data_IF_275842937137
#
_entry.id   IF_275842937137
#
_cell.length_a   1.000
_cell.length_b   1.000
_cell.length_c   1.000
_cell.angle_alpha   90.00
_cell.angle_beta   90.00
_cell.angle_gamma   90.00
#
_symmetry.space_group_name_H-M   'P 1'
#
loop_
_entity.id
_entity.type
_entity.pdbx_description
1 polymer ?
#
# COMPACT_ATOMS: atom_id res chain seq x y z
N UNK A 1 -7.59 67.40 26.43
CA UNK A 1 -8.46 66.30 26.05
C UNK A 1 -7.91 65.27 24.72
N UNK A 2 -6.59 64.54 25.64
CA UNK A 2 -5.80 64.00 24.40
C UNK A 2 -6.74 62.85 24.13
N UNK A 3 -7.34 62.88 22.76
CA UNK A 3 -8.25 61.46 21.87
C UNK A 3 -6.75 60.62 21.93
N UNK A 4 -6.69 59.58 22.50
CA UNK A 4 -5.77 58.67 22.64
C UNK A 4 -6.51 57.81 21.30
N UNK A 5 -6.23 57.79 20.52
CA UNK A 5 -6.66 57.24 19.20
C UNK A 5 -5.43 56.04 19.52
N UNK A 6 -6.41 54.97 20.04
CA UNK A 6 -5.05 53.34 19.69
C UNK A 6 -5.03 53.39 18.61
N UNK A 7 -4.22 52.85 18.49
CA UNK A 7 -3.93 52.29 16.51
C UNK A 7 -4.62 51.05 16.77
N UNK A 8 -5.37 50.45 17.18
CA UNK A 8 -6.07 49.11 16.99
C UNK A 8 -6.26 48.51 16.06
N UNK A 9 -6.93 49.16 14.85
CA UNK A 9 -7.12 49.02 13.31
C UNK A 9 -6.82 48.90 12.71
N UNK A 10 -5.14 49.34 12.74
CA UNK A 10 -4.24 48.79 11.57
C UNK A 10 -3.77 47.45 12.59
N UNK A 11 -3.38 47.14 14.02
CA UNK A 11 -3.12 45.65 14.36
C UNK A 11 -4.17 44.87 14.11
N UNK A 12 -5.38 45.37 13.69
CA UNK A 12 -6.54 43.75 13.36
C UNK A 12 -6.60 43.79 12.12
N UNK A 13 -6.09 44.65 11.58
CA UNK A 13 -6.37 44.46 10.00
C UNK A 13 -5.26 43.27 9.80
N UNK A 14 -4.05 43.89 10.17
CA UNK A 14 -2.70 43.01 9.39
C UNK A 14 -3.34 41.67 10.38
N UNK A 15 -3.84 41.37 11.65
CA UNK A 15 -4.02 40.06 12.30
C UNK A 15 -4.89 39.08 11.59
N UNK A 16 -6.34 39.89 11.09
CA UNK A 16 -6.92 39.13 10.13
C UNK A 16 -6.60 38.62 8.84
N UNK A 17 -5.88 39.75 8.69
CA UNK A 17 -5.01 39.60 6.98
C UNK A 17 -4.28 38.50 7.46
N UNK A 18 -3.33 38.36 8.32
CA UNK A 18 -2.47 37.18 8.49
C UNK A 18 -3.25 36.08 8.84
N UNK A 19 -4.31 35.90 9.63
CA UNK A 19 -5.47 34.96 9.72
C UNK A 19 -5.71 33.94 8.30
N UNK A 20 -6.49 34.56 7.67
CA UNK A 20 -6.79 34.60 6.24
C UNK A 20 -5.77 34.24 5.02
N UNK A 21 -4.58 34.81 4.91
CA UNK A 21 -3.65 34.42 4.36
C UNK A 21 -2.95 32.65 5.20
N UNK A 22 -3.14 32.38 6.23
CA UNK A 22 -2.65 31.59 6.99
C UNK A 22 -4.01 30.10 6.75
N UNK A 23 -5.16 30.27 6.90
CA UNK A 23 -6.10 29.71 6.62
C UNK A 23 -6.42 29.01 4.90
N UNK A 24 -6.07 29.95 4.13
CA UNK A 24 -5.58 29.63 2.97
C UNK A 24 -4.32 29.28 2.30
N UNK A 25 -3.27 29.37 3.15
CA UNK A 25 -2.02 28.33 3.08
C UNK A 25 -1.88 26.73 3.72
N UNK A 26 -3.16 26.48 4.29
CA UNK A 26 -4.07 25.94 4.93
C UNK A 26 -4.57 24.70 4.03
N UNK A 27 -5.48 25.36 3.41
CA UNK A 27 -6.77 25.11 2.42
C UNK A 27 -5.59 24.43 1.41
N UNK A 28 -4.59 25.36 1.13
CA UNK A 28 -3.55 24.78 -0.14
C UNK A 28 -2.92 23.41 0.03
N UNK A 29 -2.16 23.24 1.33
CA UNK A 29 -1.73 22.43 1.84
C UNK A 29 -3.02 20.77 1.57
N UNK A 30 -4.08 21.20 2.11
CA UNK A 30 -5.08 20.18 2.07
C UNK A 30 -5.78 19.75 0.64
N UNK A 31 -5.34 20.72 -0.15
CA UNK A 31 -6.10 20.23 -1.70
C UNK A 31 -4.30 19.40 -2.33
N UNK A 32 -3.15 19.72 -1.92
CA UNK A 32 -1.87 18.66 -1.80
C UNK A 32 -1.86 17.70 -1.54
N UNK A 33 -2.96 17.59 -0.52
CA UNK A 33 -3.29 16.05 0.59
C UNK A 33 -4.44 15.27 -0.65
N UNK A 34 -5.15 16.24 -1.10
CA UNK A 34 -6.13 15.33 -1.80
C UNK A 34 -5.85 14.91 -3.13
N UNK A 35 -4.92 15.51 -3.81
CA UNK A 35 -3.82 15.30 -5.01
C UNK A 35 -3.35 14.03 -4.41
N UNK A 36 -2.58 13.52 -3.50
CA UNK A 36 -1.98 12.75 -3.35
C UNK A 36 -2.49 11.62 -2.92
N UNK A 37 -4.08 11.70 -2.28
CA UNK A 37 -4.86 10.72 -2.11
C UNK A 37 -5.20 10.02 -3.40
N UNK A 38 -5.87 10.80 -4.47
CA UNK A 38 -6.17 10.61 -5.91
C UNK A 38 -4.93 9.64 -6.67
N UNK A 39 -3.77 10.32 -6.74
CA UNK A 39 -2.68 9.39 -7.49
C UNK A 39 -2.56 8.37 -6.62
N UNK A 40 -2.81 8.12 -5.25
CA UNK A 40 -2.87 6.45 -4.22
C UNK A 40 -3.79 5.71 -4.44
N UNK A 41 -4.68 6.27 -4.98
CA UNK A 41 -5.73 5.30 -5.78
C UNK A 41 -5.50 4.76 -6.53
N UNK A 42 -5.02 5.28 -7.67
CA UNK A 42 -4.50 5.43 -9.20
C UNK A 42 -3.45 3.97 -8.71
N UNK A 43 -2.67 4.00 -8.27
CA UNK A 43 -1.46 3.22 -7.80
C UNK A 43 -2.31 1.82 -7.20
N UNK A 44 -2.86 2.11 -6.20
CA UNK A 44 -3.78 0.63 -5.16
C UNK A 44 -4.69 0.06 -6.49
N UNK A 45 -5.08 0.93 -7.07
CA UNK A 45 -6.37 -0.03 -8.13
C UNK A 45 -5.46 -0.50 -8.67
N UNK A 46 -3.99 -0.20 -9.99
CA UNK A 46 -3.23 -1.24 -10.70
C UNK A 46 -3.05 -2.10 -10.16
N UNK A 47 -2.33 -2.11 -8.74
CA UNK A 47 -2.07 -2.76 -7.96
C UNK A 47 -3.03 -4.01 -7.88
N UNK A 48 -3.69 -3.82 -7.68
CA UNK A 48 -5.12 -4.67 -6.87
C UNK A 48 -5.54 -5.49 -7.95
N UNK A 49 -5.61 -5.09 -9.68
CA UNK A 49 -5.57 -5.88 -10.91
C UNK A 49 -4.63 -7.02 -10.99
N UNK A 50 -3.43 -6.52 -11.05
CA UNK A 50 -2.38 -7.41 -10.94
C UNK A 50 -2.29 -8.25 -9.88
N UNK A 51 -2.80 -8.56 -8.79
CA UNK A 51 -2.83 -9.18 -7.70
C UNK A 51 -4.45 -10.05 -8.11
N UNK A 52 -5.65 -9.45 -8.29
CA UNK A 52 -6.34 -10.43 -9.05
C UNK A 52 -5.87 -11.09 -9.96
N UNK A 53 -5.43 -11.02 -10.95
CA UNK A 53 -4.64 -11.35 -12.42
C UNK A 53 -3.88 -12.60 -11.74
N UNK A 54 -3.12 -12.25 -11.37
CA UNK A 54 -2.06 -13.23 -10.41
C UNK A 54 -2.79 -14.40 -9.64
N UNK A 55 -3.79 -13.65 -8.59
CA UNK A 55 -4.48 -15.35 -8.12
C UNK A 55 -5.32 -15.74 -9.23
N UNK A 56 -6.09 -15.22 -10.36
CA UNK A 56 -7.23 -16.37 -11.16
C UNK A 56 -5.81 -16.88 -11.53
N UNK A 57 -4.59 -16.48 -12.44
CA UNK A 57 -3.76 -17.44 -13.25
C UNK A 57 -3.19 -18.50 -12.38
N UNK A 58 -3.14 -18.07 -11.01
CA UNK A 58 -2.26 -19.20 -10.14
C UNK A 58 -3.73 -20.68 -10.06
N UNK A 59 -5.08 -19.67 -9.37
CA UNK A 59 -6.08 -21.19 -9.79
C UNK A 59 -6.01 -21.91 -11.23
N UNK A 60 -5.56 -21.27 -12.37
CA UNK A 60 -5.58 -22.08 -13.29
C UNK A 60 -4.31 -22.95 -13.66
N UNK A 61 -3.41 -22.21 -12.98
CA UNK A 61 -2.26 -23.54 -12.53
C UNK A 61 -2.38 -24.59 -11.68
N UNK A 62 -3.32 -24.15 -10.75
CA UNK A 62 -3.50 -25.20 -9.43
C UNK A 62 -4.92 -26.36 -10.13
N UNK A 63 -5.60 -25.36 -11.27
CA UNK A 63 -6.30 -26.34 -11.88
C UNK A 63 -5.99 -27.31 -12.69
N UNK A 64 -4.60 -27.04 -13.87
CA UNK A 64 -3.95 -28.20 -14.72
C UNK A 64 -3.39 -29.29 -13.94
N UNK A 65 -3.12 -28.82 -12.55
CA UNK A 65 -2.33 -30.30 -11.99
C UNK A 65 -3.39 -31.19 -11.76
N UNK A 66 -4.63 -31.16 -11.55
CA UNK A 66 -5.58 -31.86 -10.67
C UNK A 66 -5.89 -33.04 -11.49
N UNK A 67 -5.17 -33.56 -12.82
CA UNK A 67 -5.70 -34.18 -13.48
C UNK A 67 -4.82 -35.34 -14.10
N UNK A 68 -3.69 -35.46 -13.73
CA UNK A 68 -2.64 -36.77 -14.10
C UNK A 68 -2.22 -37.69 -12.94
N UNK A 69 -2.90 -38.14 -12.65
CA UNK A 69 -1.75 -39.37 -11.90
C UNK A 69 -1.66 -40.45 -12.53
N UNK A 70 -2.50 -41.11 -13.37
CA UNK A 70 -1.96 -41.90 -14.27
C UNK A 70 -2.06 -41.74 -15.86
N UNK A 71 -2.41 -40.20 -16.44
CA UNK A 71 -1.55 -39.89 -17.72
C UNK A 71 -0.17 -40.36 -18.08
N UNK A 72 -0.64 -40.51 -19.67
CA UNK A 72 0.55 -40.52 -20.68
C UNK A 72 1.25 -39.34 -20.73
N UNK A 73 2.78 -39.42 -21.83
CA UNK A 73 3.45 -38.40 -21.99
C UNK A 73 2.76 -37.03 -22.65
N UNK A 74 1.98 -37.37 -23.36
CA UNK A 74 1.31 -36.24 -24.09
C UNK A 74 0.37 -35.40 -23.17
N UNK A 75 -0.41 -36.20 -22.18
CA UNK A 75 -0.85 -35.52 -20.86
C UNK A 75 -0.32 -34.04 -20.34
N UNK A 76 1.14 -35.19 -19.71
CA UNK A 76 2.25 -34.27 -19.07
C UNK A 76 2.66 -33.27 -19.83
N UNK A 77 2.61 -33.21 -20.74
CA UNK A 77 3.29 -32.04 -21.99
C UNK A 77 2.35 -31.29 -21.90
N UNK A 78 0.79 -31.42 -22.09
CA UNK A 78 0.06 -30.12 -22.55
C UNK A 78 -0.11 -29.91 -21.08
N UNK A 79 -0.09 -29.98 -19.99
CA UNK A 79 -0.04 -29.62 -18.74
C UNK A 79 0.77 -28.93 -18.56
N UNK A 80 2.35 -28.69 -18.61
CA UNK A 80 3.58 -28.33 -18.56
C UNK A 80 3.15 -27.06 -19.53
N UNK A 81 2.73 -27.38 -20.69
CA UNK A 81 2.37 -26.49 -21.88
C UNK A 81 1.29 -24.99 -20.76
N UNK A 82 0.58 -25.70 -20.22
CA UNK A 82 -0.89 -24.64 -19.56
C UNK A 82 -0.09 -23.62 -18.43
N UNK A 83 0.61 -24.62 -17.98
CA UNK A 83 1.36 -23.83 -16.56
C UNK A 83 2.15 -22.87 -17.13
N UNK A 84 3.27 -23.50 -18.08
CA UNK A 84 3.90 -22.26 -18.99
C UNK A 84 3.60 -21.05 -19.43
N UNK A 85 2.27 -21.77 -20.11
CA UNK A 85 1.74 -20.12 -20.64
C UNK A 85 1.06 -19.19 -19.77
N UNK A 86 0.49 -19.94 -18.28
CA UNK A 86 -0.17 -19.21 -17.64
C UNK A 86 1.06 -18.77 -16.49
N UNK A 87 2.29 -18.99 -16.33
CA UNK A 87 3.66 -18.55 -15.67
C UNK A 87 4.07 -17.48 -16.72
N UNK A 88 3.83 -17.23 -18.04
CA UNK A 88 4.28 -16.26 -19.06
C UNK A 88 3.12 -15.20 -18.49
N UNK A 89 2.28 -15.33 -18.68
CA UNK A 89 1.06 -14.56 -18.75
C UNK A 89 1.27 -13.74 -17.08
N UNK A 90 1.62 -14.31 -15.95
CA UNK A 90 1.97 -13.76 -14.72
C UNK A 90 3.30 -12.80 -14.97
N UNK A 91 4.01 -12.83 -15.52
CA UNK A 91 5.43 -12.55 -15.93
C UNK A 91 4.97 -11.22 -16.75
N UNK A 92 4.42 -11.41 -17.86
CA UNK A 92 3.98 -10.88 -18.62
C UNK A 92 3.42 -9.48 -17.73
N UNK A 93 2.14 -9.75 -16.83
CA UNK A 93 1.65 -8.51 -16.61
C UNK A 93 2.40 -7.77 -15.23
N UNK A 94 3.28 -8.25 -14.56
CA UNK A 94 4.09 -7.69 -13.76
C UNK A 94 5.07 -7.00 -14.17
N UNK A 95 5.37 -7.08 -15.30
CA UNK A 95 6.25 -6.62 -16.11
C UNK A 95 5.59 -4.99 -16.78
N UNK A 96 4.55 -5.77 -17.13
CA UNK A 96 3.52 -4.15 -17.88
C UNK A 96 3.45 -2.84 -16.94
N UNK A 97 3.06 -4.11 -15.03
CA UNK A 97 2.73 -2.80 -14.35
C UNK A 97 4.42 -1.64 -13.90
N UNK A 98 5.53 -2.25 -13.84
CA UNK A 98 6.71 -1.41 -13.74
C UNK A 98 6.61 -0.27 -14.74
N UNK A 99 6.07 -0.19 -15.69
CA UNK A 99 5.78 0.76 -16.96
C UNK A 99 5.10 1.96 -16.83
N UNK A 100 4.15 2.06 -15.47
CA UNK A 100 3.55 2.52 -15.04
C UNK A 100 4.52 2.72 -14.01
N UNK A 101 4.75 4.59 -13.55
CA UNK A 101 5.19 5.02 -12.31
C UNK A 101 5.05 5.10 -11.50
N UNK A 102 3.73 4.20 -11.11
CA UNK A 102 2.46 3.93 -9.65
C UNK A 102 3.35 2.51 -8.97
N UNK A 103 4.03 1.59 -9.42
CA UNK A 103 3.64 -0.09 -9.44
C UNK A 103 4.46 0.23 -7.73
N UNK A 104 3.61 -0.05 -6.65
CA UNK A 104 3.56 -0.77 -5.09
C UNK A 104 4.18 -1.96 -5.25
N UNK A 105 4.34 -2.82 -6.53
CA UNK A 105 4.36 -4.27 -6.44
C UNK A 105 6.33 -4.74 -6.30
N UNK A 106 6.61 -3.69 -7.29
CA UNK A 106 7.90 -4.03 -7.33
C UNK A 106 9.03 -3.78 -6.98
N UNK A 107 8.85 -3.39 -5.66
CA UNK A 107 9.82 -2.52 -4.79
C UNK A 107 10.68 -3.47 -3.47
N UNK A 108 10.56 -4.28 -3.58
CA UNK A 108 11.33 -4.76 -2.38
C UNK A 108 10.42 -4.86 -1.33
N UNK A 109 9.53 -4.33 -1.31
CA UNK A 109 8.26 -3.83 -0.44
C UNK A 109 8.33 -2.89 0.30
N UNK A 110 8.75 -1.70 0.02
CA UNK A 110 8.61 -0.17 -0.08
C UNK A 110 7.15 0.27 0.58
N UNK A 111 7.12 0.81 1.46
CA UNK A 111 5.96 0.83 1.86
C UNK A 111 5.73 2.59 1.31
N UNK A 112 4.36 2.71 0.62
CA UNK A 112 4.10 4.04 0.03
C UNK A 112 3.30 4.59 1.38
N UNK A 113 3.73 6.16 1.75
CA UNK A 113 3.11 6.37 2.99
C UNK A 113 2.42 7.82 2.84
N UNK A 114 0.84 7.68 2.35
CA UNK A 114 -0.25 8.21 1.96
C UNK A 114 -0.86 8.99 3.22
N UNK A 115 0.01 11.06 2.61
CA UNK A 115 -0.74 11.79 4.25
C UNK A 115 -2.62 11.66 4.28
N UNK A 116 -2.99 11.44 5.30
CA UNK A 116 -4.27 11.49 5.01
C UNK A 116 -5.06 12.45 5.76
N UNK A 117 -4.31 13.49 6.77
CA UNK A 117 -4.91 14.53 7.74
C UNK A 117 -3.97 15.49 7.72
N UNK A 118 -3.68 16.60 7.95
CA UNK A 118 -2.76 17.67 8.13
C UNK A 118 -3.44 18.71 9.66
N UNK A 119 -2.55 18.21 10.22
CA UNK A 119 -2.66 19.02 11.24
C UNK A 119 -1.47 20.29 11.44
N UNK A 120 -1.91 21.89 11.77
CA UNK A 120 -0.84 22.79 12.13
C UNK A 120 -0.06 22.88 13.05
N UNK A 121 0.01 22.06 13.98
CA UNK A 121 0.73 22.22 15.35
C UNK A 121 1.69 21.09 14.84
N UNK A 122 1.35 20.20 14.60
CA UNK A 122 2.23 18.75 13.92
C UNK A 122 2.46 18.44 12.54
N UNK A 123 2.36 18.89 11.50
CA UNK A 123 1.99 18.29 10.38
C UNK A 123 0.98 17.17 9.82
N UNK A 124 1.54 16.68 8.99
CA UNK A 124 0.64 15.49 8.87
C UNK A 124 0.54 13.99 9.58
N UNK A 125 -0.34 14.47 10.52
CA UNK A 125 -0.39 13.47 11.75
C UNK A 125 -0.75 12.38 11.36
N UNK A 126 -1.74 11.89 10.20
CA UNK A 126 -2.16 10.56 10.49
C UNK A 126 -1.66 9.87 8.70
N UNK A 127 -1.15 9.07 8.72
CA UNK A 127 -0.55 8.58 7.25
C UNK A 127 -1.17 7.37 7.16
N UNK A 128 -1.33 6.70 6.10
CA UNK A 128 -1.66 5.64 5.53
C UNK A 128 -0.29 4.69 4.99
N UNK A 129 -0.05 3.71 5.76
CA UNK A 129 1.42 3.13 4.82
C UNK A 129 0.80 1.86 4.32
N UNK A 130 0.78 2.06 3.14
CA UNK A 130 0.73 0.80 2.04
C UNK A 130 2.29 0.35 1.07
N UNK A 131 1.96 -1.26 1.60
CA UNK A 131 3.21 -1.75 1.18
C UNK A 131 3.43 -3.31 2.12
N UNK A 132 4.98 -3.30 1.91
CA UNK A 132 5.52 -4.87 2.90
C UNK A 132 5.95 -5.72 1.89
N UNK A 133 6.27 -7.06 2.40
CA UNK A 133 6.95 -7.77 2.06
C UNK A 133 5.73 -8.96 1.56
N UNK A 134 4.42 -8.76 1.33
CA UNK A 134 3.75 -8.98 0.84
C UNK A 134 2.78 -8.66 -0.56
N UNK A 135 3.57 -7.25 -0.58
CA UNK A 135 3.57 -6.45 -2.05
C UNK A 135 5.08 -6.51 -2.83
N UNK A 136 6.06 -7.78 -2.57
CA UNK A 136 7.23 -7.50 -2.82
C UNK A 136 7.15 -8.70 -3.94
N UNK A 137 6.12 -8.35 -5.13
CA UNK A 137 6.00 -9.30 -6.58
C UNK A 137 7.34 -8.97 -7.40
N UNK A 138 8.87 -8.40 -6.98
CA UNK A 138 9.84 -8.43 -7.69
C UNK A 138 10.94 -7.36 -7.24
N UNK A 139 12.24 -6.88 -6.99
CA UNK A 139 13.16 -6.36 -6.54
C UNK A 139 13.93 -5.53 -7.69
N UNK A 140 13.99 -4.28 -7.56
CA UNK A 140 14.59 -3.60 -9.17
C UNK A 140 16.00 -3.67 -8.67
N UNK A 141 16.83 -4.08 -9.79
CA UNK A 141 18.22 -4.28 -9.80
C UNK A 141 18.80 -2.23 -9.93
N UNK A 142 20.27 -2.60 -9.67
CA UNK A 142 20.80 -1.37 -9.63
C UNK A 142 20.92 -0.80 -11.24
N UNK A 143 20.82 -1.83 -12.20
CA UNK A 143 20.57 -1.09 -13.94
C UNK A 143 18.77 -0.97 -13.92
N UNK A 144 17.87 -1.22 -13.11
CA UNK A 144 16.44 -0.55 -13.72
C UNK A 144 15.95 -1.69 -13.91
N UNK A 145 16.63 -2.70 -14.44
CA UNK A 145 15.89 -4.35 -14.40
C UNK A 145 15.14 -5.15 -12.79
N UNK A 146 14.04 -5.22 -13.35
CA UNK A 146 13.28 -6.11 -12.20
C UNK A 146 13.69 -7.43 -12.08
N UNK A 147 14.44 -8.32 -11.11
CA UNK A 147 13.83 -9.34 -11.22
C UNK A 147 12.90 -9.73 -10.18
N UNK A 148 11.86 -10.72 -10.59
CA UNK A 148 10.39 -11.18 -10.71
C UNK A 148 10.62 -12.77 -9.92
N UNK A 149 12.25 -12.88 -9.97
CA UNK A 149 12.93 -14.29 -8.93
C UNK A 149 12.99 -13.81 -7.60
N UNK A 150 12.71 -13.14 -7.00
CA UNK A 150 13.09 -12.49 -5.71
C UNK A 150 10.99 -12.33 -5.37
N UNK A 151 11.50 -12.26 -3.68
CA UNK A 151 9.76 -11.84 -3.25
C UNK A 151 9.13 -13.02 -2.94
N UNK A 152 8.01 -12.64 -2.96
CA UNK A 152 6.66 -13.62 -2.38
C UNK A 152 6.27 -14.52 -3.85
N UNK A 153 7.17 -13.87 -5.19
CA UNK A 153 6.52 -14.86 -6.58
C UNK A 153 8.15 -15.73 -7.20
N UNK A 154 9.48 -15.81 -6.11
CA UNK A 154 10.43 -17.09 -5.58
C UNK A 154 10.31 -18.33 -6.31
N UNK A 155 8.98 -18.74 -5.63
CA UNK A 155 8.54 -19.93 -5.92
C UNK A 155 8.14 -20.19 -7.59
N UNK A 156 7.82 -18.93 -7.99
CA UNK A 156 7.13 -19.07 -9.82
C UNK A 156 8.83 -19.24 -10.46
N UNK A 157 9.86 -18.39 -10.15
CA UNK A 157 10.33 -17.75 -11.39
C UNK A 157 11.80 -18.07 -10.67
N UNK A 158 12.39 -18.54 -9.58
CA UNK A 158 13.11 -18.97 -9.53
C UNK A 158 14.01 -20.32 -10.55
N UNK A 159 15.22 -19.78 -10.77
CA UNK A 159 15.86 -20.65 -11.71
C UNK A 159 16.82 -21.63 -11.04
N UNK A 160 17.14 -23.07 -11.85
CA UNK A 160 18.19 -23.85 -11.55
C UNK A 160 17.71 -24.81 -10.30
N UNK A 161 16.54 -24.91 -10.04
CA UNK A 161 15.54 -25.12 -9.13
C UNK A 161 16.25 -27.21 -9.17
N UNK A 162 16.27 -27.52 -10.53
CA UNK A 162 16.24 -28.65 -10.52
C UNK A 162 17.86 -29.61 -10.61
N UNK A 163 18.98 -28.58 -10.31
CA UNK A 163 20.19 -29.27 -10.48
C UNK A 163 20.13 -30.25 -9.82
N UNK A 164 19.78 -31.02 -9.05
CA UNK A 164 19.74 -32.22 -8.22
C UNK A 164 18.58 -32.73 -8.50
N UNK A 165 17.25 -32.68 -8.98
CA UNK A 165 16.70 -33.50 -9.68
C UNK A 165 16.73 -34.77 -10.07
N UNK A 166 17.71 -34.68 -11.24
CA UNK A 166 18.38 -36.23 -11.78
C UNK A 166 19.12 -37.46 -11.30
N UNK A 167 19.62 -36.85 -10.08
CA UNK A 167 20.30 -37.64 -9.56
C UNK A 167 19.46 -37.69 -8.15
N UNK A 168 18.30 -37.18 -7.42
CA UNK A 168 17.61 -37.45 -6.40
C UNK A 168 16.54 -38.39 -7.51
N UNK A 169 16.02 -38.27 -8.43
CA UNK A 169 15.58 -39.28 -9.25
C UNK A 169 16.21 -40.99 -9.64
N UNK A 170 17.39 -40.40 -9.54
CA UNK A 170 18.44 -42.06 -9.62
C UNK A 170 18.19 -42.90 -8.54
N UNK A 171 18.30 -42.09 -7.60
CA UNK A 171 18.51 -42.58 -6.18
C UNK A 171 16.97 -43.47 -5.94
N UNK A 172 16.14 -42.53 -6.11
CA UNK A 172 14.96 -42.84 -5.80
C UNK A 172 14.60 -44.12 -6.32
N UNK A 173 14.83 -44.13 -7.87
CA UNK A 173 14.56 -45.69 -8.91
C UNK A 173 15.27 -46.12 -8.11
N UNK A 174 16.50 -46.53 -7.90
CA UNK A 174 17.23 -47.35 -7.62
C UNK A 174 16.39 -47.85 -6.11
N UNK A 175 16.64 -47.22 -5.04
CA UNK A 175 15.56 -47.35 -3.68
C UNK A 175 14.02 -48.29 -3.99
N UNK A 176 13.24 -47.67 -4.93
CA UNK A 176 12.37 -48.34 -5.80
C UNK A 176 12.25 -49.85 -6.09
N UNK A 177 13.51 -50.06 -7.09
CA UNK A 177 13.23 -51.68 -7.46
C UNK A 177 13.83 -52.27 -6.33
N UNK A 178 14.92 -51.67 -5.44
CA UNK A 178 15.33 -52.68 -3.95
C UNK A 178 14.02 -53.04 -3.38
N UNK A 179 12.60 -51.82 -2.87
CA UNK A 179 11.94 -52.01 -2.36
C UNK A 179 10.93 -53.12 -3.06
N UNK A 180 10.75 -53.04 -4.28
CA UNK A 180 10.27 -54.21 -5.05
C UNK A 180 10.38 -55.67 -4.85
N UNK A 181 11.82 -56.05 -4.80
CA UNK A 181 12.42 -57.28 -5.00
C UNK A 181 12.11 -57.66 -3.85
N UNK A 182 11.93 -56.46 -2.47
CA UNK A 182 11.50 -57.58 -0.99
C UNK A 182 9.73 -57.62 -1.01
N UNK A 183 9.51 -56.75 -1.27
CA UNK A 183 7.41 -56.86 -1.81
C UNK A 183 7.65 -58.67 -2.41
N UNK A 184 8.30 -58.53 -3.58
CA UNK A 184 7.94 -59.51 -4.29
C UNK A 184 8.76 -61.25 -3.53
N UNK A 185 10.28 -60.90 -2.52
CA UNK A 185 10.11 -61.95 -2.27
C UNK A 185 9.05 -62.21 -0.70
N UNK A 186 8.59 -61.48 -0.34
CA UNK A 186 7.45 -61.50 0.84
C UNK A 186 6.31 -62.45 0.42
N UNK A 187 6.29 -61.90 -1.39
CA UNK A 187 4.95 -62.66 -1.72
C UNK A 187 5.05 -63.86 -2.22
N UNK A 188 6.36 -64.56 -2.56
CA UNK A 188 7.00 -65.61 -2.53
C UNK A 188 7.00 -66.41 -1.34
N UNK A 189 7.55 -65.97 -0.37
CA UNK A 189 7.82 -66.59 0.89
C UNK A 189 6.20 -67.05 1.63
N UNK A 190 5.54 -66.04 1.42
CA UNK A 190 4.16 -65.71 1.99
C UNK A 190 3.16 -66.97 1.51
N UNK A 191 3.67 -67.44 -0.19
CA UNK A 191 3.10 -68.39 -1.16
C UNK A 191 3.76 -69.63 -0.35
N UNK A 192 4.49 -69.87 -0.24
CA UNK A 192 5.53 -71.34 0.03
C UNK A 192 5.12 -71.57 1.76
N UNK A 193 4.89 -70.47 2.59
CA UNK A 193 3.99 -71.14 4.24
C UNK A 193 3.05 -70.95 3.75
N UNK A 194 1.89 -70.53 3.07
CA UNK A 194 0.41 -71.00 3.01
C UNK A 194 0.46 -72.69 2.27
N UNK A 195 1.45 -73.05 1.54
CA UNK A 195 1.52 -74.17 0.68
C UNK A 195 1.66 -75.61 1.71
N UNK A 196 2.71 -75.14 2.47
CA UNK A 196 3.20 -75.54 3.39
C UNK A 196 3.82 -74.89 5.11
N UNK A 197 2.77 -74.97 5.59
CA UNK A 197 3.22 -74.50 7.47
C UNK A 197 4.62 -74.78 8.13
N UNK A 198 5.37 -75.25 7.72
CA UNK A 198 6.40 -75.87 8.48
C UNK A 198 7.13 -74.25 9.19
N UNK A 199 7.61 -74.72 10.35
CA UNK A 199 8.40 -73.71 11.19
C UNK A 199 9.57 -73.03 9.99
N UNK A 200 9.86 -73.91 9.30
CA UNK A 200 11.26 -73.21 8.04
C UNK A 200 10.52 -72.55 7.19
N UNK A 201 9.46 -72.73 6.42
CA UNK A 201 8.67 -71.37 6.19
C UNK A 201 8.09 -70.19 6.03
N UNK A 202 7.87 -70.28 8.18
CA UNK A 202 7.49 -69.61 8.69
C UNK A 202 8.78 -68.57 9.37
N UNK A 203 9.85 -69.30 9.22
CA UNK A 203 10.74 -68.27 9.61
C UNK A 203 11.51 -67.58 8.24
N UNK A 204 11.34 -67.86 7.41
CA UNK A 204 11.51 -67.57 5.99
C UNK A 204 10.72 -66.03 5.78
N UNK A 205 8.94 -66.63 6.28
CA UNK A 205 8.01 -65.66 5.89
C UNK A 205 8.41 -64.20 7.14
N UNK A 206 8.63 -64.47 8.18
CA UNK A 206 8.69 -63.78 8.73
C UNK A 206 10.08 -62.59 8.41
N UNK A 207 11.36 -63.37 8.35
CA UNK A 207 12.57 -62.52 8.18
C UNK A 207 12.34 -61.68 6.50
N UNK A 208 11.31 -62.14 5.78
CA UNK A 208 10.97 -61.21 4.93
C UNK A 208 9.77 -60.33 4.67
N UNK A 209 8.88 -60.41 6.00
CA UNK A 209 8.23 -59.47 6.23
C UNK A 209 9.10 -58.22 6.72
N UNK A 210 10.12 -58.46 8.25
CA UNK A 210 11.10 -57.54 8.75
C UNK A 210 11.81 -57.13 7.54
N UNK A 211 12.37 -57.60 6.67
CA UNK A 211 12.80 -57.05 5.47
C UNK A 211 12.05 -55.72 5.04
N UNK A 212 11.07 -55.77 4.55
CA UNK A 212 9.97 -55.04 3.86
C UNK A 212 9.67 -53.98 5.37
N UNK A 213 9.57 -54.20 6.50
CA UNK A 213 9.36 -53.13 7.49
C UNK A 213 10.43 -52.43 7.86
N UNK A 214 11.35 -52.94 8.06
CA UNK A 214 13.29 -52.56 7.57
C UNK A 214 12.96 -51.24 7.08
N UNK A 215 12.71 -51.37 5.85
CA UNK A 215 13.10 -50.59 4.37
C UNK A 215 11.76 -49.09 4.69
N UNK A 216 10.64 -49.80 5.39
CA UNK A 216 9.54 -48.59 4.98
C UNK A 216 9.56 -48.06 6.62
N UNK A 217 10.54 -48.18 7.39
CA UNK A 217 10.63 -46.78 8.48
C UNK A 217 11.71 -45.93 8.47
N UNK A 218 11.36 -44.91 9.25
CA UNK A 218 12.09 -43.77 8.88
C UNK A 218 13.39 -43.93 8.41
N UNK A 219 14.27 -44.37 9.26
CA UNK A 219 15.42 -44.68 8.37
C UNK A 219 15.53 -46.14 7.71
N UNK A 220 14.83 -46.11 7.04
CA UNK A 220 14.73 -47.50 6.23
C UNK A 220 15.34 -46.72 4.65
N UNK A 221 15.89 -47.59 3.77
CA UNK A 221 16.60 -46.92 2.45
C UNK A 221 15.21 -46.25 1.44
N UNK A 222 14.32 -47.15 2.07
CA UNK A 222 12.73 -46.58 0.77
C UNK A 222 12.44 -45.17 1.22
N UNK A 223 12.32 -45.12 2.62
CA UNK A 223 11.66 -44.10 3.30
C UNK A 223 12.63 -43.16 3.15
N UNK A 224 14.16 -43.16 3.61
CA UNK A 224 14.94 -42.09 3.11
C UNK A 224 14.99 -41.60 1.43
N UNK A 225 14.74 -42.22 0.91
CA UNK A 225 15.03 -42.46 -0.56
C UNK A 225 13.47 -40.92 -1.22
N UNK A 226 12.56 -41.33 -0.31
CA UNK A 226 11.47 -40.66 -0.61
C UNK A 226 11.22 -39.27 0.05
N UNK A 227 12.06 -39.35 1.16
CA UNK A 227 12.20 -37.98 2.00
C UNK A 227 13.05 -37.57 1.55
N UNK A 228 14.30 -37.84 0.93
CA UNK A 228 15.24 -36.89 -0.19
C UNK A 228 14.13 -36.26 -1.65
N UNK A 229 13.96 -37.59 -2.02
CA UNK A 229 13.33 -36.84 -3.45
C UNK A 229 12.52 -35.83 -3.07
N UNK A 230 11.37 -35.68 -1.84
CA UNK A 230 10.62 -35.08 -1.57
C UNK A 230 11.30 -33.22 -1.12
N UNK A 231 12.28 -33.76 -0.78
CA UNK A 231 12.93 -32.15 -0.25
C UNK A 231 13.22 -31.48 -1.64
N UNK A 232 13.62 -32.49 -2.83
CA UNK A 232 14.35 -31.91 -3.83
C UNK A 232 12.84 -31.04 -4.36
N UNK A 233 11.64 -31.82 -5.53
CA UNK A 233 11.00 -31.57 -5.19
C UNK A 233 9.74 -30.46 -4.87
N UNK A 234 9.82 -30.35 -3.34
CA UNK A 234 9.46 -29.09 -2.55
C UNK A 234 10.24 -28.01 -2.98
N UNK A 235 11.55 -28.18 -3.48
CA UNK A 235 12.16 -26.48 -4.13
C UNK A 235 12.05 -26.38 -5.46
N UNK A 236 11.55 -27.57 -6.40
CA UNK A 236 11.34 -26.80 -7.60
C UNK A 236 10.25 -25.84 -8.13
N UNK A 237 10.75 -24.87 -8.72
CA UNK A 237 9.92 -23.62 -8.84
C UNK A 237 9.40 -23.82 -9.88
N UNK A 238 8.02 -23.34 -10.36
CA UNK A 238 7.31 -23.32 -11.70
C UNK A 238 7.66 -22.98 -13.11
N UNK A 239 8.77 -22.53 -13.29
CA UNK A 239 9.37 -22.13 -14.21
C UNK A 239 9.86 -23.46 -14.59
N UNK A 240 11.18 -23.87 -13.86
CA UNK A 240 12.07 -24.85 -13.97
C UNK A 240 10.82 -26.39 -14.07
N UNK A 241 10.18 -26.29 -13.08
CA UNK A 241 9.05 -28.01 -12.98
C UNK A 241 8.68 -27.90 -14.70
N UNK A 242 8.29 -26.88 -15.55
CA UNK A 242 7.56 -26.78 -16.87
C UNK A 242 9.09 -27.53 -18.14
N UNK A 243 10.14 -27.48 -17.59
CA UNK A 243 10.78 -27.67 -18.42
C UNK A 243 11.34 -29.31 -18.17
N UNK A 244 11.21 -29.88 -16.89
CA UNK A 244 11.39 -31.07 -16.64
C UNK A 244 11.28 -32.19 -17.58
N UNK A 245 12.34 -33.13 -17.94
CA UNK A 245 11.89 -33.59 -18.63
C UNK A 245 11.61 -35.36 -18.10
N UNK A 246 11.14 -36.34 -18.97
CA UNK A 246 10.58 -37.56 -18.48
C UNK A 246 9.87 -37.68 -17.30
N UNK A 247 9.18 -36.75 -16.89
CA UNK A 247 8.00 -36.76 -15.93
C UNK A 247 7.19 -37.83 -15.69
N UNK A 248 6.67 -38.73 -17.20
CA UNK A 248 5.44 -39.28 -17.75
C UNK A 248 6.33 -40.42 -17.46
N UNK A 249 7.49 -41.09 -16.98
CA UNK A 249 8.48 -42.18 -17.16
C UNK A 249 8.85 -42.51 -15.41
N UNK A 250 8.49 -41.62 -14.64
CA UNK A 250 8.38 -41.81 -13.46
C UNK A 250 8.13 -42.63 -12.47
N UNK A 251 8.21 -43.30 -11.67
CA UNK A 251 7.51 -44.57 -11.01
C UNK A 251 6.20 -44.08 -10.27
N UNK A 252 4.39 -44.77 -10.16
CA UNK A 252 3.09 -43.76 -9.38
C UNK A 252 4.00 -43.25 -8.65
N UNK A 253 4.49 -43.64 -7.59
CA UNK A 253 4.77 -42.93 -6.28
C UNK A 253 5.73 -41.54 -6.18
N UNK A 254 6.95 -41.71 -7.07
CA UNK A 254 7.47 -40.61 -7.77
C UNK A 254 6.94 -39.54 -8.48
N UNK A 255 5.72 -39.92 -9.28
CA UNK A 255 5.03 -38.93 -9.70
C UNK A 255 3.66 -37.90 -8.53
N UNK A 256 3.38 -39.24 -7.81
CA UNK A 256 2.63 -38.41 -6.66
C UNK A 256 3.13 -37.72 -5.63
N UNK A 257 4.60 -37.95 -5.04
CA UNK A 257 5.61 -36.75 -5.01
C UNK A 257 5.88 -35.68 -5.53
N UNK A 258 5.64 -35.82 -6.73
CA UNK A 258 6.41 -34.41 -7.36
C UNK A 258 5.08 -33.47 -7.48
N UNK A 259 3.93 -33.99 -8.15
CA UNK A 259 2.53 -33.45 -7.80
C UNK A 259 2.09 -32.50 -6.78
N UNK A 260 2.49 -33.56 -5.59
CA UNK A 260 1.94 -33.01 -4.28
C UNK A 260 2.71 -31.60 -4.38
N UNK A 261 4.31 -32.12 -4.31
CA UNK A 261 5.14 -30.50 -4.32
C UNK A 261 4.80 -29.35 -4.70
N UNK A 262 4.43 -29.70 -5.65
CA UNK A 262 4.38 -28.41 -7.01
C UNK A 262 2.75 -28.04 -6.32
N UNK A 263 1.74 -28.91 -6.17
CA UNK A 263 0.52 -28.14 -5.75
C UNK A 263 0.71 -27.63 -4.57
N UNK A 264 1.33 -27.65 -3.46
CA UNK A 264 1.71 -27.57 -2.32
C UNK A 264 2.01 -26.16 -2.68
N UNK A 265 2.98 -25.73 -3.50
CA UNK A 265 3.38 -24.35 -3.93
C UNK A 265 2.93 -23.53 -4.58
N UNK A 266 2.09 -23.85 -5.65
CA UNK A 266 0.90 -23.33 -5.76
C UNK A 266 -0.40 -22.89 -4.70
N UNK A 267 -0.67 -23.48 -3.86
CA UNK A 267 -1.27 -23.29 -2.80
C UNK A 267 -0.47 -21.96 -1.92
N UNK A 268 0.86 -22.52 -1.80
CA UNK A 268 1.61 -21.42 -1.00
C UNK A 268 0.69 -20.23 -1.31
N UNK A 269 1.58 -20.02 -2.64
CA UNK A 269 1.84 -18.44 -3.39
C UNK A 269 -0.12 -18.20 -3.64
N UNK A 270 -0.98 -19.41 -3.54
CA UNK A 270 -2.33 -18.46 -3.57
C UNK A 270 -2.64 -18.14 -2.10
N UNK A 271 -2.29 -18.16 -1.24
CA UNK A 271 -2.77 -17.76 0.49
C UNK A 271 -1.37 -16.21 0.43
N UNK A 272 -0.13 -16.83 0.05
CA UNK A 272 0.38 -15.54 -0.31
C UNK A 272 -0.18 -14.09 -1.02
N UNK A 273 -0.76 -13.93 -1.99
CA UNK A 273 -1.51 -13.64 -2.70
C UNK A 273 -2.89 -12.80 -2.27
N UNK A 274 -3.46 -13.83 -1.23
CA UNK A 274 -4.46 -13.51 -0.46
C UNK A 274 -4.42 -12.46 0.54
N UNK A 275 -3.50 -12.92 0.99
CA UNK A 275 -2.94 -11.82 2.23
C UNK A 275 -2.64 -10.27 1.63
N UNK A 276 -1.91 -10.13 0.63
CA UNK A 276 -1.63 -8.80 -0.47
C UNK A 276 -3.00 -8.39 -0.69
N UNK A 277 -4.01 -8.85 -1.06
CA UNK A 277 -5.63 -9.13 -1.79
C UNK A 277 -5.80 -8.29 -0.22
N UNK A 278 -6.12 -8.90 0.84
CA UNK A 278 -7.10 -8.12 1.99
C UNK A 278 -6.13 -6.99 2.09
N UNK A 279 -4.66 -7.13 2.38
CA UNK A 279 -3.87 -5.42 2.78
C UNK A 279 -4.63 -4.39 1.86
N UNK A 280 -4.48 -4.61 0.46
CA UNK A 280 -4.65 -4.25 -0.46
C UNK A 280 -6.08 -3.09 -0.19
N UNK A 281 -7.18 -4.10 -0.07
CA UNK A 281 -8.56 -4.20 0.13
C UNK A 281 -8.91 -2.85 1.13
N UNK A 282 -8.20 -3.10 2.40
CA UNK A 282 -8.27 -2.54 3.42
C UNK A 282 -7.62 -1.16 3.45
N UNK A 283 -6.81 -1.07 2.40
CA UNK A 283 -5.88 0.29 2.17
C UNK A 283 -6.87 1.19 1.54
N UNK A 284 -6.87 0.51 0.38
CA UNK A 284 -8.42 1.31 -0.46
C UNK A 284 -9.94 1.90 0.17
N UNK A 285 -10.34 1.01 1.56
CA UNK A 285 -11.36 1.90 2.32
C UNK A 285 -11.18 2.93 2.78
N UNK A 286 -9.59 2.86 3.42
CA UNK A 286 -9.16 3.72 3.88
C UNK A 286 -8.90 5.28 3.16
N UNK A 287 -8.27 5.00 2.12
CA UNK A 287 -8.12 5.64 0.72
C UNK A 287 -9.29 6.61 -0.04
N UNK A 288 -10.68 5.84 0.37
CA UNK A 288 -12.08 5.78 -0.35
C UNK A 288 -12.97 7.22 0.64
N UNK A 289 -12.85 7.06 2.18
CA UNK A 289 -13.46 7.48 3.16
C UNK A 289 -12.59 8.90 3.74
N UNK A 290 -11.48 9.35 3.27
CA UNK A 290 -10.76 10.20 3.63
C UNK A 290 -11.26 11.49 2.57
N UNK A 291 -10.83 11.57 1.65
CA UNK A 291 -11.33 12.78 0.92
C UNK A 291 -12.80 13.50 0.72
N UNK A 292 -13.45 12.44 1.75
CA UNK A 292 -14.90 13.68 2.33
C UNK A 292 -14.41 14.39 3.69
N UNK A 293 -13.71 13.79 4.26
CA UNK A 293 -13.31 14.06 5.68
C UNK A 293 -12.78 15.42 4.90
N UNK A 294 -11.35 15.45 4.15
CA UNK A 294 -10.80 16.93 3.34
C UNK A 294 -11.23 17.54 2.87
N UNK A 295 -12.58 17.25 2.39
CA UNK A 295 -13.06 18.20 1.42
C UNK A 295 -14.51 18.66 2.10
N UNK A 296 -14.91 18.12 3.48
CA UNK A 296 -15.79 18.68 4.12
C UNK A 296 -14.97 19.96 5.09
N UNK A 297 -13.74 20.00 5.35
CA UNK A 297 -12.75 20.39 6.23
C UNK A 297 -12.45 21.81 5.06
N UNK A 298 -12.11 21.66 4.01
CA UNK A 298 -11.74 22.69 2.97
C UNK A 298 -12.96 23.65 2.78
N UNK A 299 -14.36 23.05 2.69
CA UNK A 299 -15.11 23.43 2.60
C UNK A 299 -15.74 24.41 4.05
N UNK A 300 -15.44 24.05 5.30
CA UNK A 300 -15.41 24.90 6.38
C UNK A 300 -14.29 25.92 6.43
N UNK A 301 -13.35 25.56 6.35
CA UNK A 301 -12.46 26.43 6.30
C UNK A 301 -12.70 27.88 5.08
N UNK A 302 -13.15 27.54 3.78
CA UNK A 302 -13.03 28.53 2.83
C UNK A 302 -14.09 29.63 3.36
N UNK A 303 -15.65 28.65 4.01
CA UNK A 303 -16.76 29.38 4.41
C UNK A 303 -16.28 30.44 5.37
N UNK A 304 -15.22 29.85 6.49
CA UNK A 304 -14.46 30.42 7.55
C UNK A 304 -13.97 32.06 7.35
N UNK A 305 -12.97 31.69 6.50
CA UNK A 305 -12.43 32.65 5.72
C UNK A 305 -13.21 33.54 5.08
N UNK A 306 -14.33 33.33 4.87
CA UNK A 306 -15.02 34.52 3.60
C UNK A 306 -16.36 35.10 4.68
N UNK A 307 -16.54 34.46 5.63
CA UNK A 307 -17.06 34.94 6.73
C UNK A 307 -16.44 36.00 7.64
N UNK A 308 -14.65 35.93 7.88
CA UNK A 308 -13.89 36.73 8.51
C UNK A 308 -13.60 37.92 7.69
N UNK A 309 -13.50 37.73 6.13
CA UNK A 309 -13.53 38.94 5.48
C UNK A 309 -14.52 40.13 4.87
N UNK A 310 -15.77 39.10 5.11
CA UNK A 310 -17.05 39.89 4.75
C UNK A 310 -17.02 40.77 6.39
N UNK A 311 -16.76 40.10 7.77
CA UNK A 311 -16.87 40.73 8.69
C UNK A 311 -16.15 42.15 9.00
N UNK A 312 -14.59 41.68 8.32
CA UNK A 312 -13.55 42.87 8.57
C UNK A 312 -14.20 43.88 7.27
N UNK A 313 -14.56 43.41 6.22
CA UNK A 313 -15.13 44.76 5.34
C UNK A 313 -16.22 45.31 6.11
N UNK A 314 -17.53 44.96 6.75
CA UNK A 314 -18.48 45.42 7.62
C UNK A 314 -17.95 46.75 8.50
N UNK A 315 -16.48 45.97 9.01
CA UNK A 315 -16.27 46.63 10.32
C UNK A 315 -15.90 47.62 9.76
N UNK A 316 -14.30 47.52 8.34
CA UNK A 316 -13.98 48.97 7.52
C UNK A 316 -15.14 49.69 7.20
N UNK A 317 -16.13 49.46 6.58
CA UNK A 317 -17.60 50.06 6.22
C UNK A 317 -18.05 51.39 7.33
N UNK A 318 -18.00 50.57 8.45
CA UNK A 318 -18.59 51.36 9.28
C UNK A 318 -17.71 52.21 10.25
N UNK A 319 -16.16 51.84 9.98
CA UNK A 319 -14.67 52.79 10.62
C UNK A 319 -14.62 53.45 9.29
N UNK A 320 -14.96 53.84 7.82
CA UNK A 320 -14.96 54.73 6.67
C UNK A 320 -16.37 55.80 7.01
N UNK A 321 -17.26 55.04 7.45
CA UNK A 321 -18.86 55.94 8.00
C UNK A 321 -18.35 57.42 8.97
N UNK A 322 -17.98 56.40 9.98
CA UNK A 322 -17.33 57.25 10.76
C UNK A 322 -16.13 58.22 10.72
N UNK A 323 -15.29 57.78 9.86
CA UNK A 323 -14.40 58.80 9.45
C UNK A 323 -14.45 60.00 8.52
N UNK A 324 -15.89 59.45 7.82
CA UNK A 324 -16.39 60.39 6.70
C UNK A 324 -17.28 61.16 7.75
N UNK A 325 -17.94 60.73 9.02
CA UNK A 325 -18.62 62.02 9.57
C UNK A 325 -17.62 62.76 10.36
N UNK A 326 -16.76 62.08 11.13
CA UNK A 326 -15.65 63.28 11.25
C UNK A 326 -14.67 64.00 10.52
N UNK A 327 -14.56 64.22 8.81
CA UNK A 327 -14.10 64.84 8.01
C UNK A 327 -15.26 65.63 8.05
N UNK A 328 -16.57 65.51 7.87
CA UNK A 328 -17.51 66.51 7.74
C UNK A 328 -17.64 67.45 9.17
N UNK A 329 -17.35 66.89 10.45
CA UNK A 329 -17.55 67.76 11.51
C UNK A 329 -16.27 68.47 11.72
N UNK A 330 -14.96 67.85 10.98
CA UNK A 330 -14.01 68.65 11.08
C UNK A 330 -14.09 70.09 10.06
N UNK A 331 -14.71 69.70 8.83
CA UNK A 331 -15.04 70.48 8.16
C UNK A 331 -16.01 71.50 8.17
N UNK A 332 -16.95 71.27 9.24
CA UNK A 332 -18.06 71.94 9.87
C UNK A 332 -17.41 72.69 11.23
N UNK A 333 -16.49 72.63 11.75
CA UNK A 333 -15.87 73.01 12.84
C UNK A 333 -14.29 73.89 12.39
N UNK A 334 -13.93 73.26 11.34
CA UNK A 334 -13.09 74.52 10.75
C UNK A 334 -13.54 75.83 10.25
N UNK A 335 -14.81 76.57 9.97
CA UNK A 335 -15.34 77.61 9.62
C UNK A 335 -15.63 78.51 10.96
N UNK A 336 -16.31 77.30 12.18
CA UNK A 336 -16.20 77.86 13.52
C UNK A 336 -15.06 78.18 14.25
N UNK A 337 -14.14 77.61 14.19
CA UNK A 337 -12.26 78.03 14.64
C UNK A 337 -12.28 79.25 14.18
N UNK A 338 -12.43 79.43 13.14
CA UNK A 338 -11.78 80.61 12.51
C UNK A 338 -12.55 81.62 12.61
N UNK A 339 -13.50 81.35 12.74
CA UNK A 339 -14.83 82.56 13.18
C UNK A 339 -14.10 83.02 14.88
N UNK A 340 -13.44 82.12 15.59
CA UNK A 340 -13.93 82.41 16.78
C UNK A 340 -12.14 83.05 16.84
N UNK A 341 -11.43 82.92 15.76
CA UNK A 341 -10.26 83.56 15.78
C UNK A 341 -10.57 84.93 15.32
N UNK A 342 -10.94 85.30 14.82
CA UNK A 342 -11.87 86.87 13.91
C UNK A 342 -12.34 87.03 15.21
N UNK A 343 -13.51 86.75 16.33
CA UNK A 343 -13.55 87.74 17.13
C UNK A 343 -12.63 87.88 18.03
N UNK A 344 -11.88 86.91 18.37
CA UNK A 344 -10.56 87.42 19.77
C UNK A 344 -9.49 88.14 18.86
N UNK A 345 -9.69 88.45 17.55
CA UNK A 345 -8.54 89.55 17.09
C UNK A 345 -9.41 90.60 17.27
N UNK A 346 -10.83 90.80 16.83
CA UNK A 346 -11.81 92.11 17.12
C UNK A 346 -12.13 92.55 18.95
N UNK A 347 -12.01 91.36 19.43
CA UNK A 347 -11.68 91.90 21.63
C UNK A 347 -10.68 92.14 21.54
N UNK A 348 -9.60 91.90 20.78
CA UNK A 348 -8.10 92.41 21.61
C UNK A 348 -7.85 93.36 21.02
N UNK A 349 -8.23 93.84 19.72
CA UNK A 349 -8.41 95.33 18.61
C UNK A 349 -9.22 96.26 19.52
N UNK A 350 -10.33 95.50 20.45
CA UNK A 350 -10.49 97.11 21.17
C UNK A 350 -10.06 97.13 22.51
N UNK A 351 -9.14 96.70 23.04
CA UNK A 351 -8.94 96.63 24.34
C UNK A 351 -7.04 97.39 24.54
N UNK A 352 -6.96 97.76 23.56
CA UNK A 352 -5.63 98.31 23.17
C UNK A 352 -5.70 100.12 22.18
N UNK A 353 -6.49 100.93 23.70
CA UNK A 353 -6.40 101.95 23.06
C UNK A 353 -6.10 102.97 24.23
N UNK A 354 -4.62 103.32 24.13
CA UNK A 354 -3.94 103.91 24.85
C UNK A 354 -4.55 105.60 25.57
N UNK A 355 -5.22 106.20 24.90
CA UNK A 355 -5.38 107.66 24.82
C UNK A 355 -6.91 107.80 24.92
N UNK A 356 -8.06 107.49 26.35
CA UNK A 356 -8.40 108.94 26.83
C UNK A 356 -9.55 108.63 27.63
N UNK A 357 -9.96 109.32 28.64
CA UNK A 357 -11.10 109.23 29.73
C UNK A 357 -12.09 109.63 29.00
N UNK A 358 -13.28 109.06 28.90
CA UNK A 358 -14.84 109.40 29.49
C UNK A 358 -15.19 108.51 29.58
N UNK A 359 -16.33 108.33 30.72
CA UNK A 359 -17.22 107.33 31.66
C UNK A 359 -18.75 107.63 30.80
N UNK A 360 -19.28 106.40 30.52
CA UNK A 360 -20.77 106.49 30.31
C UNK A 360 -21.81 105.60 30.64
N UNK A 361 -22.63 105.34 31.14
CA UNK A 361 -22.59 104.09 31.93
C UNK A 361 -24.44 103.81 32.09
N UNK A 362 -24.36 102.85 31.33
CA UNK A 362 -25.94 102.03 30.96
C UNK A 362 -27.10 102.63 30.29
N UNK A 363 -28.15 101.24 30.29
CA UNK A 363 -28.40 99.97 30.96
C UNK A 363 -28.93 99.07 30.32
N UNK A 364 -28.73 97.90 30.40
CA UNK A 364 -29.45 96.46 30.56
C UNK A 364 -30.41 96.39 29.99
N UNK A 365 -30.64 95.55 28.65
CA UNK A 365 -31.33 94.47 28.94
C UNK A 365 -30.69 93.27 27.92
#
# INVERSE_FOLDING_TARGET
MEINLHFDGILDDVTYGAMGSMIKCEIGTMVSVLDVLQLSREQINTARIIIDITRDLLAEIQKSIVYPYEKGSADVAKMQEAIAKNVKKISHIIRASILKKSNILTNSGIKIRVPSSYNRSEGFSDIIEIGGPEFNFGVVNANGTIDISQGILTPIFEIGTTKNFSIAREIFDTAYQDFRKLEDALMKAKAHYIADPSLANETIYNNAQKAVDESTRDNGAWSQAKAQFKVITDSISMTDFVNIQGIASLSFEAKMILFNSFQKTVQYLIIAILIAEKKINFAIALIDTQPACVKLLIQTLNSDTQALIDTNCNIESVRLSILEIRKQLNLQGLPIANHNSQSIVTFFSWKIDPNKRQYTVLPFL
#
